data_IF_443069827711
#
_entry.id   IF_443069827711
#
_cell.length_a   1.000
_cell.length_b   1.000
_cell.length_c   1.000
_cell.angle_alpha   90.00
_cell.angle_beta   90.00
_cell.angle_gamma   90.00
#
_symmetry.space_group_name_H-M   'P 1'
#
loop_
_entity.id
_entity.type
_entity.pdbx_description
1 polymer ?
#
# COMPACT_ATOMS: atom_id res chain seq x y z
N UNK A 1 -18.32 5.77 16.05
CA UNK A 1 -18.43 7.20 16.31
C UNK A 1 -18.83 7.27 15.48
N UNK A 2 -20.06 7.51 14.85
CA UNK A 2 -20.64 8.18 13.37
C UNK A 2 -19.90 9.69 13.32
N UNK A 3 -19.07 9.95 12.30
CA UNK A 3 -18.40 11.40 11.72
C UNK A 3 -19.61 11.66 11.13
N UNK A 4 -19.91 13.24 11.42
CA UNK A 4 -21.15 13.64 10.80
C UNK A 4 -21.13 14.19 9.39
N UNK A 5 -21.86 13.81 8.85
CA UNK A 5 -21.57 13.73 6.69
C UNK A 5 -21.64 14.83 6.58
N UNK A 6 -22.24 15.98 7.64
CA UNK A 6 -21.95 17.37 6.87
C UNK A 6 -20.97 18.40 7.60
N UNK A 7 -19.75 17.08 8.02
CA UNK A 7 -18.60 18.07 8.73
C UNK A 7 -17.81 19.11 7.46
N UNK A 8 -17.49 18.78 6.51
CA UNK A 8 -16.92 19.40 5.81
C UNK A 8 -18.06 21.08 4.62
N UNK A 9 -19.48 20.39 5.21
CA UNK A 9 -20.20 21.67 4.83
C UNK A 9 -20.79 22.82 5.99
N UNK A 10 -20.38 22.32 6.61
CA UNK A 10 -20.81 23.12 8.38
C UNK A 10 -19.66 23.65 8.74
N UNK A 11 -18.41 23.53 8.34
CA UNK A 11 -16.98 23.65 9.22
C UNK A 11 -15.92 23.96 7.70
N UNK A 12 -14.88 25.09 8.39
CA UNK A 12 -13.72 25.35 7.44
C UNK A 12 -13.31 23.77 6.70
N UNK A 13 -13.60 22.57 7.48
CA UNK A 13 -13.08 21.18 6.48
C UNK A 13 -11.61 21.51 6.80
N UNK A 14 -11.09 21.84 7.46
CA UNK A 14 -9.52 21.65 8.05
C UNK A 14 -9.53 21.45 9.16
N UNK A 15 -8.59 20.18 9.32
CA UNK A 15 -8.48 19.90 11.09
C UNK A 15 -7.15 19.83 11.33
N UNK A 16 -6.15 20.37 10.98
CA UNK A 16 -5.03 20.15 11.52
C UNK A 16 -4.58 21.79 11.16
N UNK A 17 -3.84 22.66 12.22
CA UNK A 17 -2.79 24.00 12.10
C UNK A 17 -2.25 24.33 11.18
N UNK A 18 -1.27 23.17 10.35
CA UNK A 18 -0.69 22.85 8.97
C UNK A 18 -1.82 23.00 7.49
N UNK A 19 -3.04 22.47 7.71
CA UNK A 19 -4.15 22.49 6.74
C UNK A 19 -4.66 24.06 6.31
N UNK A 20 -5.26 24.60 7.74
CA UNK A 20 -5.23 26.15 8.15
C UNK A 20 -4.01 26.95 7.57
N UNK A 21 -2.82 26.82 7.55
CA UNK A 21 -1.40 27.45 7.30
C UNK A 21 -1.79 27.61 5.74
N UNK A 22 -2.07 26.34 5.01
CA UNK A 22 -1.69 26.14 3.45
C UNK A 22 -3.00 26.54 3.00
N UNK A 23 -3.87 26.48 3.66
CA UNK A 23 -4.97 26.96 2.96
C UNK A 23 -6.01 26.23 1.80
N UNK A 24 -5.33 24.51 1.79
CA UNK A 24 -5.94 23.23 1.29
C UNK A 24 -5.90 22.44 2.13
N UNK A 25 -7.05 21.43 2.00
CA UNK A 25 -7.22 20.06 2.23
C UNK A 25 -6.35 19.07 1.76
N UNK A 26 -5.50 18.17 2.07
CA UNK A 26 -4.52 17.44 1.81
C UNK A 26 -5.36 16.34 1.01
N UNK A 27 -6.15 15.93 0.57
CA UNK A 27 -7.17 15.23 0.38
C UNK A 27 -6.88 13.32 0.13
N UNK A 28 -5.74 13.51 -0.32
CA UNK A 28 -5.10 11.84 -0.78
C UNK A 28 -4.19 11.91 0.74
N UNK A 29 -4.09 12.40 1.56
CA UNK A 29 -3.24 12.49 3.24
C UNK A 29 -4.36 11.47 3.79
N UNK A 30 -5.78 11.26 3.98
CA UNK A 30 -6.83 10.95 4.41
C UNK A 30 -8.04 10.16 3.38
N UNK A 31 -7.61 9.65 2.13
CA UNK A 31 -8.26 8.55 1.85
C UNK A 31 -8.15 7.22 2.57
N UNK A 32 -9.26 7.09 3.05
CA UNK A 32 -9.19 5.83 4.03
C UNK A 32 -9.20 4.58 2.97
N UNK A 33 -9.64 4.48 1.92
CA UNK A 33 -9.17 3.53 1.22
C UNK A 33 -7.66 2.90 0.81
N UNK A 34 -6.68 3.75 1.50
CA UNK A 34 -5.53 3.79 0.99
C UNK A 34 -5.24 2.88 2.35
N UNK A 35 -5.67 3.68 3.35
CA UNK A 35 -5.16 2.91 4.63
C UNK A 35 -5.86 1.17 4.85
N UNK A 36 -4.65 0.28 4.86
CA UNK A 36 -4.80 -1.02 5.26
C UNK A 36 -6.03 -1.63 5.78
N UNK A 37 -7.29 -2.34 5.53
CA UNK A 37 -8.53 -2.49 6.39
C UNK A 37 -7.99 -4.06 6.35
N UNK A 38 -8.19 -4.08 7.77
CA UNK A 38 -7.28 -5.66 8.51
C UNK A 38 -8.60 -6.79 8.34
N UNK A 39 -9.26 -6.22 7.69
CA UNK A 39 -10.75 -7.74 7.91
C UNK A 39 -10.10 -8.27 6.43
N UNK A 40 -9.61 -7.85 5.33
CA UNK A 40 -9.40 -7.96 4.32
C UNK A 40 -7.61 -8.53 4.21
N UNK A 41 -7.09 -8.81 5.42
CA UNK A 41 -5.48 -9.24 4.86
C UNK A 41 -5.14 -10.45 4.69
N UNK A 42 -4.94 -10.55 3.83
CA UNK A 42 -4.60 -11.77 3.37
C UNK A 42 -3.73 -12.86 4.54
N UNK A 43 -4.15 -13.89 4.41
CA UNK A 43 -2.91 -15.21 5.21
C UNK A 43 -1.74 -14.73 5.51
N UNK A 44 -0.61 -14.54 4.17
CA UNK A 44 0.41 -14.18 4.44
C UNK A 44 0.95 -12.98 5.17
N UNK A 45 0.16 -11.74 4.92
CA UNK A 45 0.12 -10.59 5.73
C UNK A 45 0.29 -11.21 6.53
N UNK A 46 -0.73 -11.70 7.23
CA UNK A 46 -1.26 -12.17 9.24
C UNK A 46 0.59 -12.84 9.35
N UNK A 47 0.52 -13.40 8.77
CA UNK A 47 1.77 -14.29 9.12
C UNK A 47 3.25 -13.38 9.20
N UNK A 48 3.51 -12.48 8.11
CA UNK A 48 4.27 -11.71 7.92
C UNK A 48 4.49 -10.82 9.54
N UNK A 49 3.26 -10.12 9.35
CA UNK A 49 3.28 -9.09 10.73
C UNK A 49 3.52 -10.12 11.87
N UNK A 50 2.79 -11.24 12.70
CA UNK A 50 3.15 -11.87 13.69
C UNK A 50 4.76 -12.21 13.54
N UNK A 51 5.24 -12.64 12.24
CA UNK A 51 7.12 -13.04 12.49
C UNK A 51 7.44 -11.68 12.77
N UNK A 52 7.14 -10.27 12.51
CA UNK A 52 7.62 -9.16 12.69
C UNK A 52 7.27 -8.54 13.88
N UNK A 53 7.00 -9.30 14.82
CA UNK A 53 5.79 -8.85 15.93
C UNK A 53 5.63 -7.64 15.33
N UNK A 54 4.56 -7.42 14.19
CA UNK A 54 4.24 -5.84 13.94
C UNK A 54 2.93 -5.61 14.05
N UNK A 55 2.19 -5.01 14.61
CA UNK A 55 0.73 -4.83 15.27
C UNK A 55 -0.44 -4.23 13.80
N UNK A 56 0.25 -3.83 12.94
CA UNK A 56 -0.23 -3.08 11.39
C UNK A 56 1.22 -3.07 10.01
N UNK A 57 0.08 -2.86 8.81
CA UNK A 57 0.88 -2.31 7.81
C UNK A 57 0.78 -1.42 7.32
N UNK A 58 1.06 -0.51 7.87
CA UNK A 58 0.99 1.31 7.80
C UNK A 58 1.67 1.11 6.75
N UNK A 59 3.26 1.08 7.08
CA UNK A 59 4.30 0.95 6.37
C UNK A 59 4.16 0.82 4.80
N UNK A 60 3.03 0.09 4.50
CA UNK A 60 2.70 -0.83 2.88
C UNK A 60 1.21 0.30 2.51
N UNK A 61 1.00 1.52 3.16
CA UNK A 61 -0.25 2.44 3.21
C UNK A 61 -0.43 2.87 0.97
N UNK A 62 1.11 2.98 1.11
CA UNK A 62 1.21 3.37 -0.50
C UNK A 62 1.62 2.55 -1.12
N UNK A 63 1.44 1.38 -1.35
CA UNK A 63 1.36 0.13 -2.24
C UNK A 63 0.27 -0.38 -2.46
N UNK A 64 -0.58 -0.47 -3.95
CA UNK A 64 -1.45 -0.60 -4.00
C UNK A 64 -1.42 -1.16 -5.98
N UNK A 65 -2.97 -1.66 -6.20
CA UNK A 65 -2.78 -2.33 -7.69
C UNK A 65 -3.26 -1.51 -8.52
N UNK A 66 -2.37 -1.46 -9.14
CA UNK A 66 -2.68 -0.21 -10.94
C UNK A 66 -2.40 -1.13 -12.11
N UNK A 67 -2.49 -0.46 -12.91
CA UNK A 67 -2.16 -0.91 -14.60
C UNK A 67 -1.29 -0.50 -15.21
N UNK A 68 -0.25 -1.22 -15.90
CA UNK A 68 0.80 -0.49 -16.50
C UNK A 68 0.75 -1.10 -17.91
N UNK A 69 0.66 -0.60 -18.89
CA UNK A 69 0.07 -1.12 -20.53
C UNK A 69 -1.09 -2.12 -20.17
N UNK A 70 -1.68 -1.61 -19.98
CA UNK A 70 -3.18 -2.86 -19.28
C UNK A 70 -3.37 -3.78 -18.97
N UNK A 71 -1.53 -4.07 -18.48
CA UNK A 71 -1.28 -4.93 -16.98
C UNK A 71 -1.42 -4.57 -16.00
N UNK A 72 -2.05 -5.75 -14.99
CA UNK A 72 -2.14 -5.32 -13.79
C UNK A 72 -0.53 -5.51 -13.18
N UNK A 73 -0.18 -4.44 -12.21
CA UNK A 73 0.88 -4.75 -11.70
C UNK A 73 1.01 -3.79 -10.02
N UNK A 74 1.47 -4.02 -9.53
CA UNK A 74 1.97 -3.34 -8.14
C UNK A 74 2.60 -2.21 -8.35
N UNK A 75 2.03 -1.10 -7.67
CA UNK A 75 2.39 0.36 -7.72
C UNK A 75 3.00 0.56 -6.38
N UNK A 76 4.16 1.04 -6.44
CA UNK A 76 4.65 1.43 -4.83
C UNK A 76 5.28 2.95 -4.83
N UNK A 77 4.52 4.16 -4.44
CA UNK A 77 4.10 5.52 -4.77
C UNK A 77 5.82 5.86 -4.04
N UNK A 78 6.40 4.96 -3.03
CA UNK A 78 6.98 5.52 -2.19
C UNK A 78 8.11 5.71 -3.07
N UNK A 79 8.59 4.85 -4.22
CA UNK A 79 10.05 4.84 -4.93
C UNK A 79 9.23 5.07 -6.53
N UNK A 80 7.98 5.48 -6.63
CA UNK A 80 7.57 5.72 -7.95
C UNK A 80 7.66 4.49 -9.12
N UNK A 81 7.26 3.04 -8.45
CA UNK A 81 7.99 2.24 -8.91
C UNK A 81 6.53 0.98 -9.48
N UNK A 82 7.06 0.31 -10.48
CA UNK A 82 6.13 -0.82 -10.56
C UNK A 82 6.27 -2.41 -11.14
N UNK A 83 6.04 -2.60 -10.36
CA UNK A 83 5.88 -4.48 -10.97
C UNK A 83 4.96 -4.99 -11.21
N UNK A 84 4.93 -5.77 -12.53
CA UNK A 84 4.00 -6.19 -13.53
C UNK A 84 3.69 -7.49 -12.94
N UNK A 85 2.74 -7.64 -12.61
CA UNK A 85 1.94 -9.17 -12.20
C UNK A 85 1.51 -10.22 -13.18
N UNK A 86 1.39 -11.40 -13.22
CA UNK A 86 1.12 -12.76 -13.96
C UNK A 86 -0.50 -12.56 -14.54
N UNK A 87 -0.59 -12.43 -15.60
CA UNK A 87 -1.83 -12.86 -16.25
C UNK A 87 -2.83 -13.79 -16.02
N UNK A 88 -2.35 -14.69 -14.93
CA UNK A 88 -2.83 -16.16 -14.55
C UNK A 88 -3.24 -15.86 -12.94
N UNK A 89 -3.01 -14.35 -12.44
CA UNK A 89 -3.59 -13.93 -10.54
C UNK A 89 -4.86 -13.45 -11.30
N UNK A 90 -5.87 -14.33 -11.11
CA UNK A 90 -7.45 -13.57 -10.75
C UNK A 90 -7.44 -11.94 -9.67
N UNK A 91 -7.78 -11.22 -10.12
CA UNK A 91 -8.18 -10.23 -9.04
C UNK A 91 -9.70 -9.78 -8.87
N UNK A 92 -9.74 -9.46 -7.38
CA UNK A 92 -11.03 -9.84 -6.88
C UNK A 92 -11.96 -8.38 -7.80
N UNK A 93 -13.02 -8.14 -7.04
CA UNK A 93 -13.65 -6.79 -7.78
C UNK A 93 -13.90 -5.82 -6.73
N UNK A 94 -12.90 -5.93 -5.38
CA UNK A 94 -12.90 -4.70 -4.71
C UNK A 94 -11.22 -4.13 -4.49
N UNK A 95 -11.50 -2.93 -4.63
CA UNK A 95 -10.12 -2.42 -4.14
C UNK A 95 -9.49 -2.94 -3.24
N UNK A 96 -9.79 -2.97 -1.48
CA UNK A 96 -9.10 -3.33 -0.76
C UNK A 96 -8.52 -4.81 -0.62
N UNK A 97 -9.22 -5.92 -1.57
CA UNK A 97 -8.35 -7.03 -1.96
C UNK A 97 -7.33 -6.70 -2.81
N UNK A 98 -7.94 -6.04 -3.52
CA UNK A 98 -6.88 -5.89 -4.80
C UNK A 98 -5.13 -5.35 -4.14
N UNK A 99 -5.45 -4.14 -3.44
CA UNK A 99 -4.36 -3.95 -2.88
C UNK A 99 -3.59 -4.32 -1.89
N UNK A 100 -4.65 -5.52 -1.34
CA UNK A 100 -3.86 -6.31 -0.35
C UNK A 100 -3.13 -7.29 -0.81
N UNK A 101 -3.79 -7.99 -1.91
CA UNK A 101 -3.11 -8.83 -3.07
C UNK A 101 -1.63 -7.97 -3.67
N UNK A 102 -1.36 -6.54 -3.56
CA UNK A 102 -0.65 -5.91 -4.07
C UNK A 102 0.47 -5.91 -3.51
N UNK A 103 0.26 -5.88 -1.93
CA UNK A 103 0.77 -5.57 -0.52
C UNK A 103 2.00 -6.83 -0.28
N UNK A 104 0.85 -8.20 -0.40
CA UNK A 104 1.56 -8.95 -0.50
C UNK A 104 2.74 -9.66 -1.73
N UNK A 105 2.07 -9.18 -2.73
CA UNK A 105 3.13 -9.73 -4.23
C UNK A 105 4.32 -9.16 -3.52
N UNK A 106 4.45 -7.10 -3.84
CA UNK A 106 5.85 -6.31 -3.12
C UNK A 106 6.48 -7.34 -2.06
N UNK A 107 6.24 -8.26 -1.14
CA UNK A 107 6.83 -8.71 0.21
C UNK A 107 7.21 -9.53 -0.96
N UNK A 108 6.55 -10.68 -0.93
CA UNK A 108 7.27 -12.22 -1.72
C UNK A 108 8.25 -11.58 -2.64
N UNK A 109 7.78 -10.27 -3.65
CA UNK A 109 8.86 -10.20 -4.67
C UNK A 109 10.25 -10.06 -3.95
N UNK A 110 9.90 -8.92 -2.68
CA UNK A 110 11.65 -8.42 -2.08
C UNK A 110 12.11 -9.62 -1.34
N UNK A 111 11.48 -10.80 -1.16
CA UNK A 111 11.61 -11.83 0.10
C UNK A 111 12.05 -13.22 -0.81
N UNK A 112 11.99 -12.70 -2.06
CA UNK A 112 12.33 -13.88 -3.18
C UNK A 112 13.78 -14.28 -2.95
N UNK A 113 14.32 -15.08 -3.41
CA UNK A 113 15.56 -16.20 -3.51
C UNK A 113 16.38 -15.60 -4.77
N UNK A 114 14.96 -15.42 -5.61
CA UNK A 114 16.07 -15.04 -6.86
C UNK A 114 15.59 -13.68 -6.95
N UNK A 115 15.14 -12.56 -6.54
CA UNK A 115 15.28 -11.45 -6.16
C UNK A 115 16.87 -10.64 -6.85
N UNK A 116 16.97 -10.13 -7.56
CA UNK A 116 18.58 -9.47 -8.36
C UNK A 116 19.29 -8.99 -7.46
N UNK A 117 18.54 -8.86 -6.16
CA UNK A 117 19.75 -7.63 -5.36
C UNK A 117 20.65 -9.31 -4.37
N UNK A 118 19.83 -10.54 -4.62
CA UNK A 118 20.67 -11.84 -3.89
C UNK A 118 21.91 -11.63 -4.84
N UNK A 119 21.29 -11.78 -6.21
CA UNK A 119 22.46 -12.07 -7.30
C UNK A 119 23.46 -10.64 -6.68
N UNK A 120 22.87 -9.49 -7.09
CA UNK A 120 24.49 -8.26 -6.27
C UNK A 120 25.22 -8.82 -5.67
N UNK A 121 24.08 -8.65 -4.60
CA UNK A 121 24.82 -8.93 -3.35
C UNK A 121 26.20 -10.41 -3.14
N UNK A 122 26.01 -11.15 -3.70
CA UNK A 122 27.07 -11.78 -4.07
C UNK A 122 28.55 -11.65 -5.08
N UNK A 123 27.55 -11.00 -6.03
CA UNK A 123 28.77 -10.28 -6.61
C UNK A 123 29.68 -9.07 -6.30
N UNK A 124 28.81 -8.45 -5.25
CA UNK A 124 29.49 -6.73 -5.16
C UNK A 124 29.75 -6.99 -3.77
N UNK A 125 28.81 -7.45 -2.69
CA UNK A 125 29.35 -7.07 -0.97
C UNK A 125 30.63 -7.64 -0.87
N UNK A 126 31.06 -6.28 -0.24
CA UNK A 126 32.06 -6.32 0.75
C UNK A 126 31.95 -6.66 2.15
N UNK A 127 33.14 -7.27 2.69
CA UNK A 127 33.17 -7.86 4.21
C UNK A 127 32.91 -6.57 5.29
#
# INVERSE_FOLDING_TARGET
MSQDVDHYLTTDGLDSDREKMIGQTIGYRYDVNLVPDMSHCTEYLTEYMAKMNWKDLNWLEDVHMGYEEDRAAVFDRNINGWVTIPDSIELPDNQQDRDMIARELLLKFQMSANHPMVELRAAYAKF
#
